data_IF_468763716408
#
_entry.id   IF_468763716408
#
_cell.length_a   1.000
_cell.length_b   1.000
_cell.length_c   1.000
_cell.angle_alpha   90.00
_cell.angle_beta   90.00
_cell.angle_gamma   90.00
#
_symmetry.space_group_name_H-M   'P 1'
#
loop_
_entity.id
_entity.type
_entity.pdbx_description
1 polymer ?
#
# COMPACT_ATOMS: atom_id res chain seq x y z
N UNK A 1 -3.66 -17.52 -3.25
CA UNK A 1 -3.55 -15.60 -3.66
C UNK A 1 -2.16 -14.97 -4.08
N UNK A 2 -2.75 -14.20 -4.93
CA UNK A 2 -1.64 -12.86 -5.12
C UNK A 2 -1.66 -11.95 -4.21
N UNK A 3 -0.77 -11.55 -3.29
CA UNK A 3 -0.68 -10.14 -2.81
C UNK A 3 -0.37 -9.18 -3.41
N UNK A 4 -1.05 -8.69 -4.65
CA UNK A 4 -0.89 -7.51 -5.31
C UNK A 4 -1.30 -5.90 -5.36
N UNK A 5 -0.39 -5.12 -5.38
CA UNK A 5 -0.92 -3.88 -4.32
C UNK A 5 -0.89 -4.06 -2.89
N UNK A 6 -1.77 -2.32 -2.79
CA UNK A 6 -1.79 -2.68 -1.22
C UNK A 6 -3.66 -3.18 -0.93
N UNK A 7 -3.55 -4.63 0.33
CA UNK A 7 -4.62 -5.37 0.40
C UNK A 7 -5.73 -4.81 0.87
N UNK A 8 -7.30 -5.05 1.45
CA UNK A 8 -8.22 -4.40 1.66
C UNK A 8 -9.24 -5.38 2.62
N UNK A 9 -9.17 -4.81 3.63
CA UNK A 9 -9.67 -5.72 4.63
C UNK A 9 -11.22 -5.70 4.19
N UNK A 10 -11.49 -6.99 4.29
CA UNK A 10 -12.67 -7.63 4.42
C UNK A 10 -13.67 -8.14 5.61
N UNK A 11 -14.96 -7.85 5.11
CA UNK A 11 -15.73 -9.04 6.70
C UNK A 11 -16.57 -9.39 5.82
N UNK A 12 -16.11 -10.97 5.76
CA UNK A 12 -17.10 -11.76 5.11
C UNK A 12 -17.80 -12.89 5.65
N UNK A 13 -18.96 -13.22 5.72
CA UNK A 13 -19.89 -13.89 6.82
C UNK A 13 -20.72 -15.06 5.46
N UNK A 14 -20.49 -16.00 6.05
CA UNK A 14 -21.08 -16.43 5.76
C UNK A 14 -21.82 -18.36 6.45
N UNK A 15 -22.31 -19.23 6.19
CA UNK A 15 -22.94 -20.15 6.62
C UNK A 15 -23.41 -21.35 5.63
N UNK A 16 -23.49 -22.45 6.35
CA UNK A 16 -24.53 -23.78 5.72
C UNK A 16 -25.41 -23.35 5.16
N UNK A 17 -26.06 -24.19 3.70
CA UNK A 17 -27.28 -23.57 3.10
C UNK A 17 -28.45 -24.38 4.11
N UNK A 18 -29.68 -23.99 4.56
CA UNK A 18 -30.75 -24.62 5.58
C UNK A 18 -31.00 -25.77 5.05
N UNK A 19 -31.16 -26.63 5.74
CA UNK A 19 -32.05 -28.48 5.45
C UNK A 19 -33.05 -28.42 6.45
N UNK A 20 -33.83 -29.58 6.36
CA UNK A 20 -34.81 -29.93 6.71
C UNK A 20 -34.05 -30.70 8.42
N UNK A 21 -33.32 -30.98 8.46
CA UNK A 21 -32.24 -31.33 9.41
C UNK A 21 -31.72 -30.39 10.35
N UNK A 22 -31.13 -29.02 9.43
CA UNK A 22 -30.71 -27.73 10.52
C UNK A 22 -31.59 -26.58 9.68
N UNK A 23 -32.88 -26.09 9.78
CA UNK A 23 -33.10 -24.85 9.44
C UNK A 23 -32.65 -23.46 9.18
N UNK A 24 -31.56 -23.57 10.45
CA UNK A 24 -30.85 -22.23 11.26
C UNK A 24 -29.73 -22.38 11.26
N UNK A 25 -29.36 -22.96 10.38
CA UNK A 25 -27.17 -23.24 10.69
C UNK A 25 -26.60 -21.68 11.45
N UNK A 26 -25.54 -21.71 11.84
CA UNK A 26 -25.00 -20.64 12.55
C UNK A 26 -23.79 -20.00 11.29
N UNK A 27 -23.90 -18.74 11.76
CA UNK A 27 -22.98 -17.78 10.67
C UNK A 27 -21.77 -17.54 11.18
N UNK A 28 -20.61 -17.75 10.39
CA UNK A 28 -19.68 -17.97 10.26
C UNK A 28 -18.94 -16.42 9.99
N UNK A 29 -18.18 -15.62 10.78
CA UNK A 29 -17.22 -14.37 10.25
C UNK A 29 -16.08 -14.16 10.31
N UNK A 30 -15.63 -13.55 9.36
CA UNK A 30 -14.05 -13.76 9.17
C UNK A 30 -13.43 -12.35 8.96
N UNK A 31 -12.07 -11.67 9.12
CA UNK A 31 -11.57 -10.59 8.58
C UNK A 31 -10.71 -11.12 7.52
N UNK A 32 -10.87 -10.93 6.50
CA UNK A 32 -9.69 -11.74 5.27
C UNK A 32 -9.50 -10.31 4.75
N UNK A 33 -7.80 -10.00 4.59
CA UNK A 33 -7.34 -9.32 3.76
C UNK A 33 -7.00 -10.15 2.40
N UNK A 34 -7.40 -8.70 1.42
CA UNK A 34 -7.68 -9.31 -0.09
C UNK A 34 -7.31 -8.43 -1.07
N UNK A 35 -7.01 -8.01 -2.02
CA UNK A 35 -6.72 -7.58 -3.33
C UNK A 35 -8.41 -6.72 -3.60
N UNK A 36 -9.37 -7.86 -3.19
CA UNK A 36 -10.89 -7.53 -4.30
C UNK A 36 -11.60 -8.60 -3.32
N UNK A 37 -12.92 -8.11 -3.66
CA UNK A 37 -14.12 -8.86 -3.00
C UNK A 37 -13.84 -10.74 -3.33
N UNK A 38 -13.89 -10.81 -4.86
CA UNK A 38 -13.63 -12.20 -5.56
C UNK A 38 -12.49 -13.11 -4.50
N UNK A 39 -11.38 -12.58 -4.22
CA UNK A 39 -10.30 -13.09 -3.78
C UNK A 39 -10.55 -13.54 -1.97
N UNK A 40 -11.23 -12.57 -1.36
CA UNK A 40 -11.81 -12.37 -0.56
C UNK A 40 -12.54 -13.77 -0.30
N UNK A 41 -13.74 -13.46 -0.80
CA UNK A 41 -14.81 -14.66 -0.54
C UNK A 41 -13.77 -16.02 -0.91
N UNK A 42 -12.86 -16.17 -2.23
CA UNK A 42 -12.08 -17.63 -2.21
C UNK A 42 -11.33 -18.07 -0.59
N UNK A 43 -10.59 -16.82 0.17
CA UNK A 43 -9.64 -17.36 0.89
C UNK A 43 -10.71 -17.26 2.12
N UNK A 44 -12.15 -16.79 1.85
CA UNK A 44 -12.94 -17.66 3.49
C UNK A 44 -13.38 -18.83 3.24
N UNK A 45 -13.87 -19.31 2.46
CA UNK A 45 -14.09 -20.95 1.87
C UNK A 45 -12.90 -21.58 2.39
N UNK A 46 -11.45 -21.15 1.57
CA UNK A 46 -10.32 -21.73 2.29
C UNK A 46 -10.03 -22.12 3.63
N UNK A 47 -10.51 -21.04 4.37
CA UNK A 47 -9.87 -21.40 6.29
C UNK A 47 -11.02 -21.71 6.61
N UNK A 48 -12.90 -21.48 6.00
CA UNK A 48 -13.38 -22.20 7.12
C UNK A 48 -14.07 -23.78 6.24
N UNK A 49 -13.36 -24.36 4.91
CA UNK A 49 -13.32 -25.69 5.21
C UNK A 49 -12.23 -26.06 6.12
N UNK A 50 -10.80 -25.89 5.94
CA UNK A 50 -10.09 -26.45 6.79
C UNK A 50 -10.52 -26.40 8.59
N UNK A 51 -11.42 -25.20 9.32
CA UNK A 51 -12.29 -25.01 10.80
C UNK A 51 -13.22 -25.65 10.69
N UNK A 52 -13.88 -25.96 10.07
CA UNK A 52 -15.67 -26.10 10.23
C UNK A 52 -15.89 -27.64 9.04
N UNK A 53 -15.39 -27.86 8.36
CA UNK A 53 -15.27 -28.35 7.44
C UNK A 53 -16.49 -28.81 6.54
N UNK A 54 -16.92 -27.41 6.34
CA UNK A 54 -18.04 -26.73 5.22
C UNK A 54 -17.17 -26.38 3.77
N UNK A 55 -17.64 -26.70 3.09
CA UNK A 55 -17.53 -26.50 1.23
C UNK A 55 -18.38 -25.51 0.94
N UNK A 56 -17.87 -25.06 -0.33
CA UNK A 56 -18.67 -23.75 -1.02
C UNK A 56 -19.92 -24.39 -1.79
N UNK A 57 -19.72 -25.33 -2.16
CA UNK A 57 -21.00 -25.73 -2.37
C UNK A 57 -22.21 -26.30 -1.70
N UNK A 58 -22.26 -26.70 -0.55
CA UNK A 58 -23.05 -26.38 0.40
C UNK A 58 -23.60 -25.25 1.66
N UNK A 59 -22.63 -24.44 1.29
CA UNK A 59 -22.85 -23.07 1.73
C UNK A 59 -22.99 -21.92 0.85
N UNK A 60 -23.40 -21.02 1.22
CA UNK A 60 -23.93 -19.32 0.87
C UNK A 60 -23.04 -18.22 1.45
N UNK A 61 -22.40 -17.45 0.80
CA UNK A 61 -22.15 -15.93 1.49
C UNK A 61 -22.79 -15.38 1.85
N UNK A 62 -23.25 -14.64 2.82
CA UNK A 62 -24.17 -14.03 3.05
C UNK A 62 -24.07 -12.37 3.19
N UNK A 63 -22.85 -12.37 3.76
CA UNK A 63 -21.95 -10.56 3.57
C UNK A 63 -20.88 -11.03 3.19
N UNK A 64 -20.29 -9.96 2.44
CA UNK A 64 -18.77 -9.91 1.59
C UNK A 64 -18.85 -8.00 1.82
N UNK A 65 -18.60 -7.28 2.63
CA UNK A 65 -18.50 -6.17 2.82
C UNK A 65 -16.79 -5.66 2.81
N UNK A 66 -16.32 -4.51 3.08
CA UNK A 66 -15.48 -3.84 2.91
C UNK A 66 -15.12 -3.01 4.21
N UNK A 67 -14.27 -3.25 5.13
CA UNK A 67 -13.80 -2.76 6.99
C UNK A 67 -12.59 -1.59 6.60
N UNK A 68 -13.39 -0.15 6.29
CA UNK A 68 -12.82 0.69 7.15
C UNK A 68 -11.80 1.23 8.51
N UNK A 69 -11.19 1.73 8.87
CA UNK A 69 -10.12 2.33 9.80
C UNK A 69 -10.96 2.84 10.26
N UNK A 70 -11.36 2.36 11.38
CA UNK A 70 -11.52 3.77 12.43
C UNK A 70 -11.23 5.31 12.28
N UNK A 71 -9.93 5.21 12.45
CA UNK A 71 -8.78 6.10 12.48
C UNK A 71 -7.98 6.51 11.75
N UNK A 72 -8.02 6.73 10.43
CA UNK A 72 -6.69 6.12 9.66
C UNK A 72 -5.79 7.42 9.81
N UNK A 73 -5.98 8.33 10.23
CA UNK A 73 -4.96 9.64 10.60
C UNK A 73 -3.66 9.26 11.94
N UNK A 74 -3.95 8.62 12.64
CA UNK A 74 -3.50 7.92 13.81
C UNK A 74 -2.73 6.90 13.42
N UNK A 75 -1.04 7.16 13.43
CA UNK A 75 -0.27 6.11 13.71
C UNK A 75 -0.52 4.88 14.93
N UNK A 76 -0.62 4.24 14.66
CA UNK A 76 -0.96 2.81 15.38
C UNK A 76 0.24 1.46 15.73
N UNK A 77 0.67 1.04 16.45
CA UNK A 77 1.14 -0.64 16.22
C UNK A 77 0.41 -1.61 16.26
N UNK A 78 0.57 -2.42 15.38
CA UNK A 78 0.21 -3.79 15.21
C UNK A 78 0.64 -4.73 15.38
N UNK A 79 0.08 -6.20 16.07
CA UNK A 79 0.94 -6.94 16.47
C UNK A 79 -0.05 -7.91 15.29
N UNK A 80 0.93 -9.02 14.59
CA UNK A 80 0.06 -9.64 13.46
C UNK A 80 0.57 -11.27 13.82
N UNK A 81 0.12 -12.13 14.18
CA UNK A 81 0.12 -14.16 14.59
C UNK A 81 -0.05 -14.38 13.15
N UNK A 82 1.04 -14.63 12.74
CA UNK A 82 0.82 -15.34 11.31
C UNK A 82 1.57 -17.00 11.61
N UNK A 83 1.08 -17.60 10.95
CA UNK A 83 1.51 -19.07 10.38
C UNK A 83 2.24 -19.28 9.20
N UNK A 84 3.41 -19.68 8.94
CA UNK A 84 3.40 -19.60 7.52
C UNK A 84 4.46 -21.28 7.22
N UNK A 85 4.28 -21.69 5.60
CA UNK A 85 4.87 -22.43 5.53
C UNK A 85 6.30 -22.52 4.98
N UNK A 86 7.40 -22.65 5.73
CA UNK A 86 8.80 -22.70 4.59
C UNK A 86 9.05 -23.91 3.98
N UNK A 87 10.25 -24.08 3.51
CA UNK A 87 10.10 -25.19 2.72
C UNK A 87 10.42 -26.66 3.17
N UNK A 88 10.85 -26.53 4.56
CA UNK A 88 11.08 -27.84 5.89
C UNK A 88 9.61 -28.03 6.63
N UNK A 89 8.82 -26.76 6.97
CA UNK A 89 8.14 -27.12 7.53
C UNK A 89 6.86 -25.82 7.98
N UNK A 90 6.26 -26.16 8.77
CA UNK A 90 5.22 -24.66 8.62
C UNK A 90 5.24 -24.37 10.17
N UNK A 91 6.00 -23.15 10.60
CA UNK A 91 5.93 -22.57 11.78
C UNK A 91 5.29 -20.99 12.25
N UNK A 92 4.90 -20.98 13.61
CA UNK A 92 4.37 -19.61 13.92
C UNK A 92 5.40 -18.90 14.18
N UNK A 93 4.67 -17.52 13.82
CA UNK A 93 5.06 -16.35 13.86
C UNK A 93 4.37 -15.47 14.17
N UNK A 94 4.90 -14.02 15.33
CA UNK A 94 4.60 -13.13 15.62
C UNK A 94 5.64 -11.95 15.38
N UNK A 95 4.61 -10.64 14.62
CA UNK A 95 5.60 -10.00 14.25
C UNK A 95 4.60 -8.55 14.56
N UNK A 96 5.48 -7.25 14.56
CA UNK A 96 4.92 -6.24 15.27
C UNK A 96 5.26 -5.10 13.74
N UNK A 97 4.17 -4.06 13.20
CA UNK A 97 4.54 -3.24 12.81
C UNK A 97 3.85 -1.65 13.07
N UNK A 98 4.03 -0.93 12.48
CA UNK A 98 3.68 0.71 13.19
C UNK A 98 3.10 1.03 11.85
N UNK A 99 2.14 1.57 11.49
CA UNK A 99 1.34 1.99 10.14
C UNK A 99 -0.04 2.59 10.69
N UNK A 100 -0.57 3.05 9.75
CA UNK A 100 -2.28 4.16 10.20
C UNK A 100 -3.13 3.02 10.06
N UNK A 101 -3.26 1.59 9.28
CA UNK A 101 -4.31 1.32 9.16
C UNK A 101 -4.01 -0.33 9.08
N UNK A 102 -5.23 -1.43 9.62
CA UNK A 102 -4.74 -2.64 9.67
C UNK A 102 -4.29 -3.38 8.29
N UNK A 103 -4.58 -2.69 6.88
CA UNK A 103 -4.52 -3.34 6.06
C UNK A 103 -3.20 -3.06 5.15
N UNK A 104 -2.85 -1.66 5.73
CA UNK A 104 -1.72 -1.36 5.14
C UNK A 104 -0.28 -1.96 6.41
N UNK A 105 -0.81 -2.25 7.69
CA UNK A 105 0.27 -2.92 8.49
C UNK A 105 0.48 -4.63 7.79
N UNK A 106 -1.11 -5.28 7.58
CA UNK A 106 -0.90 -6.61 6.80
C UNK A 106 0.07 -6.88 5.48
N UNK A 107 -0.33 -5.46 4.55
CA UNK A 107 0.51 -5.53 2.94
C UNK A 107 2.09 -5.58 3.36
N UNK A 108 2.35 -4.92 4.70
CA UNK A 108 4.06 -4.76 5.14
C UNK A 108 4.16 -5.99 5.51
N UNK A 109 3.91 -6.42 6.46
CA UNK A 109 3.77 -7.85 6.91
C UNK A 109 3.95 -9.10 5.71
N UNK A 110 3.24 -8.87 4.40
CA UNK A 110 3.16 -9.72 3.19
C UNK A 110 4.65 -9.85 2.48
N UNK A 111 4.99 -8.27 2.60
CA UNK A 111 6.33 -7.93 1.82
C UNK A 111 7.33 -8.43 2.61
N UNK A 112 7.45 -8.11 4.14
CA UNK A 112 8.48 -8.87 4.98
C UNK A 112 8.79 -10.06 4.47
N UNK A 113 7.97 -10.93 4.95
CA UNK A 113 7.90 -12.15 4.69
C UNK A 113 8.17 -12.58 3.66
N UNK A 114 8.04 -12.20 2.45
CA UNK A 114 8.31 -12.37 1.11
C UNK A 114 9.98 -11.91 0.88
N UNK A 115 10.73 -10.80 1.71
CA UNK A 115 11.94 -10.34 1.83
C UNK A 115 12.73 -10.97 2.27
N UNK A 116 12.71 -11.36 3.76
CA UNK A 116 13.25 -12.17 4.65
C UNK A 116 13.34 -13.52 4.48
N UNK A 117 12.10 -14.00 3.98
CA UNK A 117 12.13 -15.52 4.39
C UNK A 117 11.42 -16.27 3.09
N UNK A 118 11.53 -15.60 2.06
CA UNK A 118 10.99 -15.46 0.54
C UNK A 118 9.91 -16.45 0.36
N UNK A 119 8.85 -16.05 1.47
CA UNK A 119 7.81 -16.76 2.13
C UNK A 119 6.63 -16.35 0.53
N UNK A 120 5.88 -16.57 0.04
CA UNK A 120 4.77 -16.71 -0.81
C UNK A 120 3.27 -16.10 -0.38
N UNK A 121 2.82 -15.13 -0.93
CA UNK A 121 1.51 -14.92 -0.13
C UNK A 121 0.39 -16.02 -0.19
N UNK A 122 0.46 -17.42 -0.67
CA UNK A 122 -0.40 -18.35 -0.42
C UNK A 122 0.21 -19.34 0.38
N UNK A 123 1.65 -19.06 0.70
CA UNK A 123 2.33 -19.68 2.11
C UNK A 123 1.95 -18.60 3.76
N UNK A 124 1.16 -18.15 3.46
CA UNK A 124 1.11 -17.35 4.69
C UNK A 124 -0.17 -17.52 5.03
N UNK A 125 -0.27 -17.75 6.15
CA UNK A 125 -1.83 -17.38 6.92
C UNK A 125 -1.97 -16.70 7.95
N UNK A 126 -2.70 -15.59 7.75
CA UNK A 126 -2.73 -14.46 8.78
C UNK A 126 -3.98 -15.29 9.69
N UNK A 127 -3.26 -15.14 11.05
CA UNK A 127 -4.40 -15.98 12.35
C UNK A 127 -5.02 -14.73 13.03
N UNK A 128 -4.14 -13.61 13.69
CA UNK A 128 -4.94 -12.59 14.25
C UNK A 128 -4.24 -11.19 14.06
N UNK A 129 -5.00 -10.36 13.65
CA UNK A 129 -4.37 -8.66 13.87
C UNK A 129 -4.87 -7.82 15.02
N UNK A 130 -4.05 -7.20 15.89
CA UNK A 130 -4.68 -6.85 17.20
C UNK A 130 -3.98 -5.23 17.40
N UNK A 131 -4.40 -4.08 17.40
CA UNK A 131 -3.66 -2.98 17.71
C UNK A 131 -3.04 -3.43 19.39
N UNK A 132 -1.75 -2.78 19.52
CA UNK A 132 -0.93 -2.82 20.85
C UNK A 132 -0.68 -1.52 21.26
N UNK A 133 -1.14 -1.35 22.56
CA UNK A 133 -0.31 -0.25 23.00
C UNK A 133 0.94 -0.07 23.15
N UNK A 134 1.78 1.02 23.43
CA UNK A 134 3.27 1.17 23.26
C UNK A 134 4.33 0.53 24.32
N UNK A 135 3.55 0.44 25.29
CA UNK A 135 3.48 0.03 26.61
C UNK A 135 4.11 -1.49 26.52
N UNK A 136 3.24 -1.93 25.33
CA UNK A 136 3.06 -3.71 25.37
C UNK A 136 3.87 -4.72 24.05
N UNK A 137 4.45 -3.38 23.07
CA UNK A 137 5.10 -3.90 22.22
C UNK A 137 6.30 -4.47 22.68
N UNK A 138 6.75 -5.54 21.57
CA UNK A 138 8.00 -6.39 22.14
C UNK A 138 9.05 -6.13 21.60
N UNK A 139 9.18 -5.64 20.17
CA UNK A 139 9.89 -5.49 19.04
C UNK A 139 11.29 -4.53 19.45
N UNK A 140 12.15 -4.31 19.27
CA UNK A 140 13.15 -3.13 19.84
C UNK A 140 13.09 -2.20 18.46
N UNK A 141 13.02 -2.48 17.38
CA UNK A 141 12.74 -1.93 15.66
C UNK A 141 11.19 -0.95 16.42
N UNK A 142 10.50 -1.34 16.82
CA UNK A 142 8.83 -0.55 17.04
C UNK A 142 9.01 0.46 18.24
N UNK A 143 9.77 -0.16 19.40
CA UNK A 143 10.07 0.43 20.22
C UNK A 143 10.66 1.64 20.54
N UNK A 144 12.30 2.15 19.70
CA UNK A 144 12.76 3.12 19.71
C UNK A 144 11.76 4.50 18.60
N UNK A 145 10.33 4.18 18.14
CA UNK A 145 9.50 5.01 17.73
C UNK A 145 8.44 5.08 18.96
N UNK A 146 8.53 5.04 20.12
CA UNK A 146 7.90 5.34 21.28
C UNK A 146 8.22 6.56 21.81
N UNK A 147 9.39 6.91 22.19
CA UNK A 147 10.57 7.69 23.08
C UNK A 147 10.33 9.36 21.74
N UNK A 148 10.84 10.27 22.70
CA UNK A 148 10.24 12.09 22.46
C UNK A 148 10.90 12.19 21.12
N UNK A 149 10.93 13.51 20.53
CA UNK A 149 11.54 14.10 18.81
C UNK A 149 12.60 13.33 18.96
N UNK A 150 12.18 12.44 17.65
CA UNK A 150 13.18 11.86 16.76
C UNK A 150 13.94 12.82 15.96
N UNK A 151 15.15 13.60 16.21
CA UNK A 151 16.24 14.23 15.13
C UNK A 151 16.68 13.49 14.09
N UNK A 152 16.08 12.66 13.04
CA UNK A 152 17.07 11.50 12.25
C UNK A 152 17.00 12.69 11.49
N UNK A 153 18.84 12.80 11.19
CA UNK A 153 19.51 13.29 9.96
C UNK A 153 19.43 12.61 8.93
N UNK A 154 19.04 12.94 8.21
CA UNK A 154 19.17 12.58 6.73
C UNK A 154 20.57 12.65 5.94
N UNK A 155 21.30 11.78 6.12
CA UNK A 155 22.45 11.73 5.34
C UNK A 155 22.70 11.45 4.20
N UNK A 156 21.88 11.19 3.21
CA UNK A 156 21.09 10.16 1.89
C UNK A 156 20.35 11.56 1.32
N UNK A 157 20.38 11.98 0.22
CA UNK A 157 19.31 12.86 -0.32
C UNK A 157 19.96 12.25 -1.34
N UNK A 158 18.59 11.65 -2.03
CA UNK A 158 18.28 10.79 -3.24
C UNK A 158 17.96 12.12 -4.44
N UNK A 159 18.81 12.76 -5.54
CA UNK A 159 18.32 13.49 -6.40
C UNK A 159 17.35 12.37 -7.78
N UNK A 160 16.62 12.50 -7.84
CA UNK A 160 15.90 12.01 -8.68
C UNK A 160 15.79 12.93 -10.34
N UNK A 161 17.26 12.69 -10.79
CA UNK A 161 17.17 14.21 -11.64
C UNK A 161 16.31 12.51 -13.39
N UNK A 162 15.23 13.24 -13.38
CA UNK A 162 14.35 12.01 -14.81
C UNK A 162 15.35 12.94 -15.74
N UNK A 163 15.96 12.91 -16.32
CA UNK A 163 17.39 12.93 -17.79
C UNK A 163 16.30 12.13 -18.83
N UNK A 164 15.07 12.27 -19.18
CA UNK A 164 14.32 12.00 -20.02
C UNK A 164 15.55 12.40 -21.19
N UNK A 165 16.11 12.03 -22.04
CA UNK A 165 16.99 12.15 -23.38
C UNK A 165 16.25 12.20 -24.27
N UNK A 166 14.60 13.02 -24.78
CA UNK A 166 14.23 13.35 -25.87
C UNK A 166 15.73 13.28 -26.97
N UNK A 167 15.00 12.16 -27.59
CA UNK A 167 16.34 12.02 -28.72
C UNK A 167 15.42 12.66 -29.99
N UNK A 168 15.75 14.22 -30.00
CA UNK A 168 15.81 15.16 -30.93
C UNK A 168 15.99 14.86 -32.46
N UNK A 169 15.18 13.66 -33.34
CA UNK A 169 16.31 13.82 -34.46
C UNK A 169 16.79 14.97 -35.47
N UNK A 170 17.50 14.78 -36.46
CA UNK A 170 18.53 15.89 -36.94
C UNK A 170 17.62 16.99 -37.95
N UNK A 171 16.14 16.62 -37.58
CA UNK A 171 15.32 17.17 -39.34
C UNK A 171 14.61 18.33 -38.88
N UNK A 172 14.50 19.12 -37.91
CA UNK A 172 14.60 20.39 -36.95
C UNK A 172 14.97 22.02 -36.71
N UNK A 173 16.44 21.24 -36.87
CA UNK A 173 17.48 22.51 -36.87
C UNK A 173 17.01 23.56 -37.81
N UNK A 174 16.59 23.18 -38.99
CA UNK A 174 16.47 24.81 -39.88
C UNK A 174 15.15 25.65 -39.66
N UNK A 175 14.48 25.52 -39.03
CA UNK A 175 13.33 26.50 -39.07
C UNK A 175 13.23 27.09 -37.48
N UNK A 176 13.71 26.67 -36.56
CA UNK A 176 13.66 27.61 -35.22
C UNK A 176 15.13 28.74 -35.31
N UNK A 177 16.06 28.51 -36.37
CA UNK A 177 16.88 29.45 -36.46
C UNK A 177 16.16 30.68 -37.03
N UNK A 178 15.70 30.76 -38.23
CA UNK A 178 14.63 31.82 -38.87
C UNK A 178 13.48 33.10 -38.21
N UNK A 179 12.90 31.96 -36.45
CA UNK A 179 11.98 32.84 -36.29
C UNK A 179 12.37 33.62 -35.30
N UNK A 180 13.63 33.03 -34.46
CA UNK A 180 14.59 33.70 -33.70
C UNK A 180 15.21 34.95 -34.16
N UNK A 181 15.38 34.89 -35.19
CA UNK A 181 16.69 35.87 -36.38
C UNK A 181 15.47 37.29 -36.47
N UNK A 182 14.35 37.16 -36.61
CA UNK A 182 13.45 38.40 -36.85
C UNK A 182 12.99 39.17 -35.33
N UNK A 183 12.84 38.26 -34.65
CA UNK A 183 12.79 39.16 -33.18
C UNK A 183 13.76 39.93 -32.47
N UNK A 184 15.00 39.73 -33.00
CA UNK A 184 15.96 40.20 -32.27
C UNK A 184 16.16 41.67 -32.86
N UNK A 185 15.71 41.99 -34.11
CA UNK A 185 16.14 43.45 -35.22
C UNK A 185 15.27 44.15 -34.32
N UNK A 186 13.94 43.96 -33.89
CA UNK A 186 12.84 45.02 -33.67
C UNK A 186 13.36 45.72 -32.33
N UNK A 187 13.91 44.55 -31.74
CA UNK A 187 13.78 45.21 -30.23
C UNK A 187 15.16 46.11 -29.59
N UNK A 188 15.91 46.42 -30.90
CA UNK A 188 17.27 47.40 -30.96
C UNK A 188 16.62 48.97 -30.82
N UNK A 189 15.84 49.14 -31.74
CA UNK A 189 15.18 50.53 -32.30
C UNK A 189 14.37 51.05 -31.09
N UNK A 190 13.68 50.65 -30.28
CA UNK A 190 12.79 50.82 -29.05
C UNK A 190 13.95 51.55 -27.72
N UNK A 191 14.96 51.12 -27.68
CA UNK A 191 16.19 51.29 -26.69
C UNK A 191 16.73 52.39 -26.74
N UNK A 192 16.81 52.91 -28.36
CA UNK A 192 17.64 54.16 -28.64
C UNK A 192 17.02 55.46 -28.35
N UNK A 193 15.20 55.16 -28.89
CA UNK A 193 14.84 56.09 -28.81
C UNK A 193 14.26 56.77 -26.79
N UNK A 194 14.48 55.82 -26.16
CA UNK A 194 13.91 56.19 -24.60
C UNK A 194 15.05 56.51 -23.81
N UNK A 195 16.59 56.45 -24.38
CA UNK A 195 17.49 56.71 -23.93
C UNK A 195 18.08 58.76 -23.75
N UNK A 196 17.26 59.12 -25.25
CA UNK A 196 17.74 60.56 -25.68
C UNK A 196 16.31 61.38 -24.39
N UNK A 197 15.45 60.99 -24.32
CA UNK A 197 13.85 61.60 -23.68
C UNK A 197 14.50 61.70 -21.93
N UNK A 198 15.49 61.14 -21.62
CA UNK A 198 15.87 61.43 -20.21
C UNK A 198 17.02 62.28 -19.67
N UNK A 199 17.67 63.12 -20.64
CA UNK A 199 18.34 63.77 -20.73
C UNK A 199 18.59 64.98 -20.75
N UNK A 200 16.30 65.52 -21.53
CA UNK A 200 16.29 66.92 -21.09
C UNK A 200 15.83 67.71 -19.56
N UNK A 201 15.40 66.99 -19.20
CA UNK A 201 14.81 66.96 -17.87
C UNK A 201 15.81 67.61 -16.49
N UNK A 202 16.52 67.96 -16.63
CA UNK A 202 17.34 68.91 -15.84
C UNK A 202 16.82 70.15 -15.60
#
# INVERSE_FOLDING_TARGET
MKASGTLREYKVVGRLLPSAKNPTPPLYRMRIFAPNHVVAKSRFWYFVSQLRKMKKANGETVYCGLVHEKTPLKVKNFGIWLRYDSRSGTHNMYREYRDMTTSAAVTQCYRDMGARHRARAHSIQIMKVQQIAANKCRRPAIKQFHVGPHTISTFVSVVFSKVQLLVVGPHWSAMVGMILGMMFAGLSLVWLCIGQLRLKAR
#
